data_IF_071849792443
#
_entry.id   IF_071849792443
#
_cell.length_a   1.000
_cell.length_b   1.000
_cell.length_c   1.000
_cell.angle_alpha   90.00
_cell.angle_beta   90.00
_cell.angle_gamma   90.00
#
_symmetry.space_group_name_H-M   'P 1'
#
loop_
_entity.id
_entity.type
_entity.pdbx_description
1 polymer ?
#
# COMPACT_ATOMS: atom_id res chain seq x y z
N UNK A 1 2.22 -13.00 8.59
CA UNK A 1 2.07 -13.02 7.06
C UNK A 1 2.46 -11.74 6.15
N UNK A 2 2.64 -11.76 5.16
CA UNK A 2 3.15 -10.47 4.46
C UNK A 2 2.13 -10.65 3.50
N UNK A 3 1.04 -9.32 3.26
CA UNK A 3 0.49 -9.36 2.26
C UNK A 3 0.58 -8.09 1.21
N UNK A 4 0.90 -7.93 -0.14
CA UNK A 4 0.85 -7.78 -1.30
C UNK A 4 0.07 -6.76 -1.88
N UNK A 5 -0.47 -6.25 -1.52
CA UNK A 5 -1.45 -5.96 -1.71
C UNK A 5 -2.02 -5.43 -3.11
N UNK A 6 -1.04 -5.20 -3.74
CA UNK A 6 -0.31 -4.90 -5.12
C UNK A 6 -0.58 -3.18 -5.65
N UNK A 7 -1.49 -2.98 -5.26
CA UNK A 7 -1.82 -1.21 -5.42
C UNK A 7 -2.87 -0.82 -4.31
N UNK A 8 -2.60 0.09 -3.52
CA UNK A 8 -3.43 0.66 -2.49
C UNK A 8 -4.75 0.32 -2.55
N UNK A 9 -5.12 1.48 -3.68
CA UNK A 9 -6.75 1.89 -3.74
C UNK A 9 -7.37 0.32 -4.49
N UNK A 10 -7.08 -0.79 -4.31
CA UNK A 10 -7.78 -1.85 -4.73
C UNK A 10 -8.44 -2.10 -3.84
N UNK A 11 -9.80 -2.44 -3.99
CA UNK A 11 -10.87 -2.82 -3.01
C UNK A 11 -10.55 -4.80 -2.33
N UNK A 12 -10.61 -5.35 -3.29
CA UNK A 12 -10.79 -6.82 -3.09
C UNK A 12 -9.88 -6.90 -2.69
N UNK A 13 -8.62 -6.76 -2.39
CA UNK A 13 -7.29 -7.22 -1.14
C UNK A 13 -8.25 -6.96 0.37
N UNK A 14 -8.89 -5.25 0.05
CA UNK A 14 -9.37 -4.98 1.38
C UNK A 14 -10.83 -5.56 2.17
N UNK A 15 -11.27 -6.02 1.24
CA UNK A 15 -12.53 -6.83 1.64
C UNK A 15 -11.94 -8.22 1.95
N UNK A 16 -11.15 -9.04 1.12
CA UNK A 16 -11.00 -9.76 1.63
C UNK A 16 -10.21 -9.99 3.18
N UNK A 17 -9.52 -8.92 3.66
CA UNK A 17 -8.49 -8.43 4.82
C UNK A 17 -9.89 -8.61 6.21
N UNK A 18 -10.87 -7.37 5.46
CA UNK A 18 -12.05 -7.72 6.51
C UNK A 18 -12.95 -8.91 6.73
N UNK A 19 -12.95 -9.77 5.75
CA UNK A 19 -13.90 -11.03 6.00
C UNK A 19 -13.03 -12.02 7.03
N UNK A 20 -11.23 -11.70 6.58
CA UNK A 20 -10.51 -12.11 7.27
C UNK A 20 -10.57 -12.26 8.77
N UNK A 21 -10.16 -11.15 8.96
CA UNK A 21 -10.50 -10.47 10.14
C UNK A 21 -11.75 -10.89 10.88
N UNK A 22 -12.58 -10.89 10.59
CA UNK A 22 -14.43 -11.16 11.17
C UNK A 22 -14.14 -12.81 11.34
N UNK A 23 -13.46 -13.55 10.69
CA UNK A 23 -13.26 -14.84 10.69
C UNK A 23 -13.16 -15.42 12.76
N UNK A 24 -13.83 -16.06 13.54
CA UNK A 24 -12.80 -16.38 14.77
C UNK A 24 -11.76 -17.34 14.54
N UNK A 25 -11.57 -17.99 13.70
CA UNK A 25 -10.46 -19.17 14.05
C UNK A 25 -9.31 -18.15 13.35
N UNK A 26 -9.87 -17.00 12.98
CA UNK A 26 -8.36 -16.05 12.31
C UNK A 26 -7.59 -15.26 13.87
N UNK A 27 -8.95 -14.55 14.26
CA UNK A 27 -8.50 -13.86 15.38
C UNK A 27 -7.95 -14.61 16.54
N UNK A 28 -8.14 -15.60 16.89
CA UNK A 28 -7.65 -16.31 17.90
C UNK A 28 -5.73 -16.83 17.76
N UNK A 29 -5.76 -16.98 16.83
CA UNK A 29 -3.98 -17.01 16.26
C UNK A 29 -2.99 -15.65 15.22
N UNK A 30 -4.35 -14.63 15.45
CA UNK A 30 -3.40 -13.48 14.84
C UNK A 30 -4.41 -12.72 16.01
N UNK A 31 -2.96 -11.76 15.75
CA UNK A 31 -2.89 -10.82 17.13
C UNK A 31 -3.10 -9.04 16.90
N UNK A 32 -2.24 -9.42 15.86
CA UNK A 32 -1.61 -8.00 15.62
C UNK A 32 -1.52 -7.65 13.73
N UNK A 33 -2.05 -6.52 13.57
CA UNK A 33 -2.41 -5.76 12.05
C UNK A 33 -1.70 -5.14 12.04
N UNK A 34 -0.43 -4.87 11.09
CA UNK A 34 0.48 -3.88 10.99
C UNK A 34 0.17 -3.23 9.55
N UNK A 35 0.18 -1.76 9.38
CA UNK A 35 -0.38 -0.80 8.49
C UNK A 35 0.69 0.22 7.82
N UNK A 36 1.41 -0.15 6.52
CA UNK A 36 2.44 0.38 5.68
C UNK A 36 1.60 1.73 5.39
N UNK A 37 0.52 1.98 5.59
CA UNK A 37 -0.18 3.57 5.18
C UNK A 37 0.16 4.28 6.60
N UNK A 38 0.30 4.25 7.27
CA UNK A 38 0.13 5.17 8.43
C UNK A 38 1.72 5.22 9.52
N UNK A 39 1.67 6.47 9.74
CA UNK A 39 3.17 6.92 10.09
C UNK A 39 2.96 6.60 11.89
N UNK A 40 4.18 5.51 11.93
CA UNK A 40 4.23 5.16 13.55
C UNK A 40 4.05 6.94 14.53
N UNK A 41 4.08 7.98 14.24
CA UNK A 41 3.73 9.41 15.04
C UNK A 41 2.31 9.67 15.63
N UNK A 42 1.26 8.71 13.77
CA UNK A 42 0.42 8.58 14.42
C UNK A 42 -0.46 7.72 15.12
N UNK A 43 0.47 6.53 15.89
CA UNK A 43 -0.55 5.45 16.42
C UNK A 43 -1.52 5.66 17.68
N UNK A 44 -0.87 7.13 18.43
CA UNK A 44 -2.13 7.26 19.14
C UNK A 44 -3.45 7.28 18.49
N UNK A 45 -3.59 7.92 17.03
CA UNK A 45 -4.82 8.52 16.48
C UNK A 45 -5.42 6.49 16.14
N UNK A 46 -5.21 5.16 16.03
CA UNK A 46 -5.51 4.53 15.92
C UNK A 46 -5.71 3.64 17.00
N UNK A 47 -5.11 4.15 18.28
CA UNK A 47 -4.93 3.71 19.52
C UNK A 47 -6.39 4.51 20.12
N UNK A 48 -6.63 5.49 19.95
CA UNK A 48 -7.96 5.99 20.37
C UNK A 48 -9.24 5.56 19.95
N UNK A 49 -9.05 5.33 18.68
CA UNK A 49 -9.97 4.99 17.66
C UNK A 49 -10.80 3.88 18.15
N UNK A 50 -9.83 2.67 18.31
CA UNK A 50 -10.23 1.44 18.59
C UNK A 50 -10.87 1.49 20.51
N UNK A 51 -9.93 2.44 21.16
CA UNK A 51 -10.58 2.30 22.66
C UNK A 51 -11.78 3.51 22.75
N UNK A 52 -12.49 3.72 21.51
CA UNK A 52 -13.11 4.69 21.51
C UNK A 52 -15.00 3.89 22.31
N UNK A 53 -15.37 4.34 23.24
CA UNK A 53 -16.99 3.85 23.96
C UNK A 53 -18.00 3.70 22.27
N UNK A 54 -17.85 4.22 21.99
CA UNK A 54 -18.80 4.65 20.38
C UNK A 54 -17.88 5.10 18.81
N UNK A 55 -17.99 4.04 17.80
CA UNK A 55 -17.29 4.19 16.96
C UNK A 55 -17.55 6.12 16.48
N UNK A 56 -16.29 6.83 16.46
CA UNK A 56 -16.13 7.92 15.42
C UNK A 56 -15.02 7.72 14.60
N UNK A 57 -15.12 7.59 13.35
CA UNK A 57 -14.21 8.12 12.79
C UNK A 57 -13.30 8.89 12.26
N UNK A 58 -13.53 10.23 12.71
CA UNK A 58 -12.58 11.35 12.77
C UNK A 58 -11.83 11.21 13.86
N UNK A 59 -11.88 10.10 14.68
CA UNK A 59 -10.22 9.91 15.64
C UNK A 59 -9.03 9.49 14.50
N UNK A 60 -9.98 9.36 13.28
CA UNK A 60 -8.40 8.33 12.67
C UNK A 60 -7.97 9.81 11.25
N UNK A 61 -8.53 10.54 11.71
CA UNK A 61 -7.96 11.74 10.99
C UNK A 61 -6.69 11.62 10.44
N UNK A 62 -6.15 11.80 11.92
CA UNK A 62 -4.26 12.37 11.93
C UNK A 62 -3.65 11.39 11.03
N UNK A 63 -4.28 10.35 11.80
CA UNK A 63 -3.66 8.73 10.81
C UNK A 63 -3.06 9.19 9.64
N UNK A 64 -4.29 9.35 8.51
CA UNK A 64 -4.93 9.76 7.34
C UNK A 64 -4.18 11.22 6.65
N UNK A 65 -4.21 12.55 7.52
CA UNK A 65 -4.09 13.71 7.19
C UNK A 65 -2.22 13.52 7.20
N UNK A 66 -1.79 13.14 7.99
CA UNK A 66 -0.53 12.70 8.50
C UNK A 66 0.49 11.86 7.44
N UNK A 67 0.20 11.57 6.12
CA UNK A 67 0.51 10.40 6.01
C UNK A 67 2.06 11.23 5.04
N UNK A 68 2.49 10.29 4.08
CA UNK A 68 3.85 10.34 3.84
C UNK A 68 4.08 11.05 2.69
N UNK A 69 2.81 11.77 2.11
CA UNK A 69 2.42 12.42 0.46
C UNK A 69 2.19 13.53 1.46
N UNK A 70 2.11 13.92 1.89
CA UNK A 70 1.22 15.58 2.67
C UNK A 70 -0.15 15.69 1.89
N UNK A 71 -0.28 14.88 1.14
CA UNK A 71 -2.12 15.39 0.57
C UNK A 71 -2.81 14.52 1.58
N UNK A 72 -2.95 13.55 2.41
CA UNK A 72 -3.56 12.81 2.85
C UNK A 72 -3.76 11.69 2.09
N UNK A 73 -4.44 10.94 3.15
CA UNK A 73 -4.70 9.24 2.01
C UNK A 73 -6.06 8.61 2.52
N UNK A 74 -6.80 9.46 1.72
CA UNK A 74 -8.27 9.26 1.25
C UNK A 74 -9.39 8.06 1.48
N UNK A 75 -8.56 7.03 0.95
CA UNK A 75 -9.25 5.47 0.78
C UNK A 75 -10.08 5.03 1.64
N UNK A 76 -11.22 4.86 1.20
CA UNK A 76 -12.41 4.61 2.17
C UNK A 76 -12.32 3.04 2.78
N UNK A 77 -11.28 1.98 2.09
CA UNK A 77 -11.27 0.48 2.29
C UNK A 77 -9.77 0.76 3.70
N UNK A 78 -9.22 2.03 3.88
CA UNK A 78 -8.85 1.16 5.42
C UNK A 78 -9.47 2.31 6.56
N UNK A 79 -10.71 2.90 6.14
CA UNK A 79 -11.32 3.12 7.37
C UNK A 79 -12.17 2.07 7.31
N UNK A 80 -12.91 1.23 6.37
CA UNK A 80 -13.84 0.33 6.20
C UNK A 80 -12.77 -1.26 6.94
N UNK A 81 -11.74 -1.16 7.04
CA UNK A 81 -10.80 -2.15 7.44
C UNK A 81 -11.11 -1.96 8.91
N UNK A 82 -10.46 -0.86 9.66
CA UNK A 82 -10.68 0.07 10.84
C UNK A 82 -11.95 -0.71 11.38
N UNK A 83 -12.76 0.07 10.75
CA UNK A 83 -14.09 -0.32 11.38
C UNK A 83 -14.37 -1.58 11.77
N UNK A 84 -14.22 -2.75 10.93
CA UNK A 84 -14.25 -4.05 11.03
C UNK A 84 -13.17 -4.83 12.20
N UNK A 85 -12.18 -3.96 12.99
CA UNK A 85 -11.28 -4.06 13.28
C UNK A 85 -12.07 -3.85 14.86
N UNK A 86 -12.39 -2.92 14.89
CA UNK A 86 -13.44 -1.88 15.98
C UNK A 86 -14.18 -2.83 16.09
N UNK A 87 -15.26 -3.32 15.32
CA UNK A 87 -16.28 -4.38 15.11
C UNK A 87 -16.08 -5.67 15.93
N UNK A 88 -14.94 -6.31 15.85
CA UNK A 88 -14.36 -7.23 16.33
C UNK A 88 -14.14 -7.41 17.14
N UNK A 89 -13.28 -6.36 17.54
CA UNK A 89 -12.62 -5.64 19.04
C UNK A 89 -13.77 -5.84 20.52
N UNK A 90 -15.00 -4.91 20.21
CA UNK A 90 -16.45 -5.00 20.81
C UNK A 90 -16.82 -6.41 21.52
N UNK A 91 -16.97 -7.30 20.34
CA UNK A 91 -17.23 -9.20 20.99
C UNK A 91 -16.30 -9.61 21.80
N UNK A 92 -14.75 -9.02 21.86
CA UNK A 92 -14.09 -9.43 22.35
C UNK A 92 -13.49 -9.03 23.92
N UNK A 93 -13.12 -10.07 25.05
CA UNK A 93 -11.90 -9.41 25.88
C UNK A 93 -11.25 -8.82 25.83
N UNK A 94 -10.89 -7.83 26.53
CA UNK A 94 -9.52 -7.04 25.87
C UNK A 94 -8.68 -7.72 26.42
N UNK A 95 -8.48 -8.90 26.84
CA UNK A 95 -7.04 -9.81 26.51
C UNK A 95 -6.72 -9.97 25.10
N UNK A 96 -8.48 -10.37 23.95
CA UNK A 96 -8.16 -11.28 23.37
C UNK A 96 -8.45 -10.17 21.38
N UNK A 97 -8.22 -8.92 21.87
CA UNK A 97 -8.48 -8.05 20.96
C UNK A 97 -7.38 -7.87 20.32
N UNK A 98 -7.71 -7.56 18.89
CA UNK A 98 -6.54 -7.53 17.76
C UNK A 98 -5.77 -5.72 17.60
N UNK A 99 -4.60 -5.63 18.09
CA UNK A 99 -3.81 -4.52 17.79
C UNK A 99 -3.51 -4.27 16.45
N UNK A 100 -3.68 -2.99 16.15
CA UNK A 100 -3.33 -2.28 14.89
C UNK A 100 -2.20 -1.60 14.74
N UNK A 101 -0.91 -1.75 14.66
CA UNK A 101 0.23 -0.92 14.36
C UNK A 101 0.46 -0.03 13.38
N UNK A 102 0.91 0.74 13.13
CA UNK A 102 1.45 1.90 12.52
C UNK A 102 2.73 1.43 12.35
N UNK A 103 3.34 1.34 10.67
CA UNK A 103 4.34 1.34 10.35
C UNK A 103 6.25 2.06 9.64
N UNK A 104 4.81 3.07 9.34
CA UNK A 104 5.53 3.79 8.26
C UNK A 104 6.82 4.81 9.09
N UNK A 105 7.80 5.40 8.88
CA UNK A 105 8.74 5.96 8.93
C UNK A 105 8.11 7.15 9.20
N UNK A 106 8.55 8.01 10.46
CA UNK A 106 8.00 9.00 11.21
C UNK A 106 7.75 10.29 9.87
N UNK A 107 6.76 11.01 9.97
CA UNK A 107 6.17 11.91 9.54
C UNK A 107 5.85 12.76 10.46
N UNK A 108 6.30 14.15 10.33
CA UNK A 108 6.06 15.61 11.16
C UNK A 108 6.16 16.61 10.21
N UNK A 109 4.83 16.27 9.54
CA UNK A 109 4.40 17.92 8.36
C UNK A 109 4.44 18.99 9.42
N UNK A 110 3.76 19.42 10.64
CA UNK A 110 4.29 20.83 11.65
C UNK A 110 5.56 20.94 11.19
N UNK A 111 6.78 20.20 11.12
CA UNK A 111 8.27 20.65 11.47
C UNK A 111 8.73 20.90 9.95
N UNK A 112 7.69 20.50 8.83
CA UNK A 112 8.39 20.83 7.63
C UNK A 112 8.34 22.10 7.07
N UNK A 113 8.54 23.32 7.03
CA UNK A 113 8.42 24.54 6.58
C UNK A 113 8.82 25.48 5.13
N UNK A 114 9.71 24.72 4.70
CA UNK A 114 9.88 24.84 3.68
C UNK A 114 10.83 23.96 2.23
N UNK A 115 10.76 24.25 1.09
CA UNK A 115 11.05 23.12 0.18
C UNK A 115 11.83 22.00 0.43
N UNK A 116 13.43 22.60 1.18
CA UNK A 116 14.80 22.10 1.52
C UNK A 116 13.86 21.17 3.13
N UNK A 117 13.33 21.36 3.38
CA UNK A 117 12.31 20.67 4.88
C UNK A 117 11.77 19.66 4.29
N UNK A 118 11.12 19.77 2.95
CA UNK A 118 10.18 17.84 2.11
C UNK A 118 11.77 17.53 1.37
N UNK A 119 12.77 17.88 1.11
CA UNK A 119 13.89 17.12 0.20
C UNK A 119 14.64 16.17 1.29
N UNK A 120 14.98 16.98 2.72
CA UNK A 120 15.43 16.07 3.90
C UNK A 120 14.80 14.92 4.30
N UNK A 121 13.43 15.17 4.34
CA UNK A 121 12.24 14.46 4.85
C UNK A 121 12.05 12.99 3.98
N UNK A 122 12.19 13.68 2.53
CA UNK A 122 12.42 12.34 1.28
C UNK A 122 13.35 11.54 1.26
N UNK A 123 14.78 12.45 2.06
CA UNK A 123 16.36 11.70 1.58
C UNK A 123 15.90 10.69 2.88
N UNK A 124 15.20 11.17 4.34
CA UNK A 124 15.22 10.55 5.27
C UNK A 124 14.50 8.79 4.79
N UNK A 125 13.68 8.83 3.98
CA UNK A 125 12.78 7.29 3.75
C UNK A 125 13.87 6.86 3.07
N UNK A 126 14.56 6.67 2.30
CA UNK A 126 15.57 5.66 2.45
C UNK A 126 15.24 4.64 3.39
N UNK A 127 15.78 4.78 4.40
CA UNK A 127 15.93 3.80 5.56
C UNK A 127 14.22 3.12 5.81
N UNK A 128 13.05 3.61 5.06
CA UNK A 128 11.71 3.34 5.54
C UNK A 128 11.56 1.92 5.62
N UNK A 129 12.41 0.93 4.53
CA UNK A 129 12.17 -0.92 4.97
C UNK A 129 12.54 -1.08 6.27
N UNK A 130 13.46 -0.37 6.56
CA UNK A 130 14.14 -1.23 7.63
C UNK A 130 13.59 -0.50 8.71
N UNK A 131 13.14 0.44 8.98
CA UNK A 131 12.45 1.09 10.11
C UNK A 131 11.01 0.36 10.20
N UNK A 132 10.04 -0.09 9.11
CA UNK A 132 9.24 -0.79 9.12
C UNK A 132 9.73 -2.28 9.61
N UNK A 133 10.29 -2.81 9.14
CA UNK A 133 10.86 -4.51 9.37
C UNK A 133 11.44 -3.78 11.02
N UNK A 134 12.32 -3.08 11.60
CA UNK A 134 12.29 -2.99 12.69
C UNK A 134 10.99 -2.87 13.92
N UNK A 135 10.80 -1.56 13.83
CA UNK A 135 9.07 -1.99 14.18
C UNK A 135 8.34 -2.67 14.29
N UNK A 136 7.97 -3.48 13.29
CA UNK A 136 7.58 -4.56 13.45
C UNK A 136 7.86 -6.02 13.82
N UNK A 137 9.35 -6.18 14.08
CA UNK A 137 10.02 -7.33 15.00
C UNK A 137 10.16 -7.07 16.28
N UNK A 138 9.91 -5.74 16.73
CA UNK A 138 9.93 -5.21 18.01
C UNK A 138 8.45 -5.80 18.79
N UNK A 139 7.42 -5.41 18.07
CA UNK A 139 5.93 -5.51 18.26
C UNK A 139 6.16 -7.34 18.50
N UNK A 140 6.46 -7.99 17.68
CA UNK A 140 6.46 -9.45 17.38
C UNK A 140 7.12 -9.92 18.30
N UNK A 141 8.35 -9.20 18.95
CA UNK A 141 9.21 -9.60 20.15
C UNK A 141 9.82 -10.73 19.67
N UNK A 142 10.30 -10.24 18.55
CA UNK A 142 11.48 -11.56 17.36
C UNK A 142 10.85 -12.84 17.47
N UNK A 143 9.69 -12.91 17.11
CA UNK A 143 9.06 -13.85 16.97
C UNK A 143 9.02 -15.17 18.11
N UNK A 144 9.16 -15.01 19.36
CA UNK A 144 9.34 -15.94 20.13
C UNK A 144 8.05 -16.12 21.43
N UNK A 145 6.82 -15.55 21.07
CA UNK A 145 5.90 -15.89 21.94
C UNK A 145 4.98 -16.68 20.87
N UNK A 146 5.11 -17.28 19.59
CA UNK A 146 4.13 -17.90 18.83
C UNK A 146 2.66 -16.90 18.31
N UNK A 147 2.66 -15.74 18.88
CA UNK A 147 1.86 -14.95 18.27
C UNK A 147 2.43 -14.47 17.01
N UNK A 148 0.95 -14.67 16.02
CA UNK A 148 1.22 -14.13 14.87
C UNK A 148 0.61 -12.76 14.24
N UNK A 149 1.07 -12.29 13.64
CA UNK A 149 0.87 -10.81 12.87
C UNK A 149 0.35 -11.18 11.23
N UNK A 150 -0.31 -10.08 10.44
CA UNK A 150 -0.16 -10.04 9.09
C UNK A 150 0.37 -8.42 8.64
N UNK A 151 1.13 -8.12 7.90
CA UNK A 151 1.08 -6.99 7.33
C UNK A 151 0.97 -6.73 5.79
N UNK A 152 0.22 -5.62 6.56
CA UNK A 152 -0.71 -5.22 4.80
C UNK A 152 0.44 -3.46 4.29
N UNK A 153 0.55 -3.94 2.54
CA UNK A 153 1.66 -3.05 2.33
C UNK A 153 1.29 -3.73 1.03
N UNK A 154 1.76 -2.61 -0.23
CA UNK A 154 2.22 -2.93 -1.32
C UNK A 154 3.52 -3.39 -1.91
N UNK A 155 3.42 -4.03 -2.92
CA UNK A 155 4.53 -5.02 -3.62
C UNK A 155 5.92 -4.25 -3.79
N UNK A 156 6.23 -2.77 -3.17
CA UNK A 156 7.45 -2.50 -2.73
C UNK A 156 8.19 -3.38 -1.83
N UNK A 157 7.45 -3.64 -0.57
CA UNK A 157 8.02 -3.88 0.34
C UNK A 157 7.42 -5.48 1.11
N UNK A 158 6.93 -6.00 0.06
CA UNK A 158 6.67 -7.41 0.50
C UNK A 158 7.79 -8.83 -0.42
N UNK A 159 8.40 -8.59 -1.38
CA UNK A 159 9.33 -9.69 -1.65
C UNK A 159 10.51 -10.01 -0.61
N UNK A 160 10.50 -11.41 -0.59
CA UNK A 160 11.17 -12.41 0.01
C UNK A 160 12.81 -11.99 -0.45
N UNK A 161 12.89 -11.72 -1.35
CA UNK A 161 14.72 -11.09 -1.74
C UNK A 161 15.02 -11.19 -3.53
N UNK A 162 14.59 -10.32 -3.96
CA UNK A 162 15.40 -10.35 -5.43
C UNK A 162 16.58 -9.47 -5.46
N UNK A 163 16.98 -9.77 -6.48
CA UNK A 163 18.95 -9.71 -6.84
C UNK A 163 19.29 -8.95 -7.61
N UNK A 164 20.09 -8.00 -7.79
CA UNK A 164 20.43 -7.28 -9.06
C UNK A 164 21.74 -8.14 -9.61
N UNK A 165 22.07 -7.57 -10.72
CA UNK A 165 23.11 -8.25 -11.50
C UNK A 165 24.40 -8.65 -11.07
N UNK A 166 24.72 -7.58 -9.87
CA UNK A 166 26.04 -7.96 -9.04
C UNK A 166 25.53 -9.23 -7.83
N UNK A 167 24.59 -9.96 -7.90
CA UNK A 167 24.06 -10.69 -7.26
C UNK A 167 23.47 -10.14 -5.71
N UNK A 168 23.91 -8.80 -5.44
CA UNK A 168 23.11 -8.33 -3.72
C UNK A 168 21.70 -8.10 -4.34
N UNK A 169 21.30 -8.08 -3.29
CA UNK A 169 19.26 -7.98 -2.96
C UNK A 169 19.44 -6.47 -2.73
N UNK A 170 18.21 -5.95 -3.04
CA UNK A 170 17.02 -5.10 -3.32
C UNK A 170 16.28 -5.34 -2.07
N UNK A 171 16.89 -4.62 -0.90
CA UNK A 171 16.58 -4.54 0.31
C UNK A 171 15.64 -4.08 0.54
N UNK A 172 14.28 -4.84 1.11
CA UNK A 172 13.02 -3.78 1.40
C UNK A 172 12.38 -5.02 2.88
N UNK A 173 11.10 -4.69 3.73
CA UNK A 173 11.18 -4.66 4.74
C UNK A 173 10.63 -6.46 4.58
N UNK A 174 10.24 -7.13 3.73
CA UNK A 174 10.13 -8.51 3.29
C UNK A 174 11.21 -9.16 3.53
N UNK A 175 12.16 -8.70 2.51
CA UNK A 175 13.49 -9.12 2.03
C UNK A 175 14.31 -9.19 3.59
N UNK A 176 14.21 -8.53 4.72
CA UNK A 176 14.66 -8.34 5.81
C UNK A 176 14.44 -9.22 6.53
N UNK A 177 13.07 -9.56 6.51
CA UNK A 177 12.64 -10.70 7.48
C UNK A 177 12.85 -11.90 6.87
N UNK A 178 12.84 -12.34 5.58
CA UNK A 178 13.54 -13.67 4.69
C UNK A 178 14.42 -14.01 4.76
N UNK A 179 15.78 -12.92 4.80
CA UNK A 179 17.07 -13.34 4.78
C UNK A 179 17.63 -13.13 6.26
N UNK A 180 16.81 -12.74 7.37
CA UNK A 180 17.46 -12.26 8.71
C UNK A 180 16.57 -13.67 9.58
N UNK A 181 15.71 -13.99 9.15
CA UNK A 181 14.02 -14.71 9.96
C UNK A 181 13.91 -15.76 9.16
N UNK A 182 14.37 -16.77 8.48
CA UNK A 182 13.66 -17.65 7.24
C UNK A 182 13.13 -18.55 7.87
N UNK A 183 11.41 -18.74 7.39
CA UNK A 183 10.69 -20.03 7.23
C UNK A 183 9.93 -19.14 8.48
N UNK A 184 10.21 -17.81 9.25
CA UNK A 184 9.23 -16.87 10.01
C UNK A 184 8.15 -16.16 9.36
N UNK A 185 8.47 -15.96 8.35
CA UNK A 185 7.64 -14.80 7.49
C UNK A 185 6.92 -16.19 6.10
N UNK A 186 5.57 -15.60 5.36
CA UNK A 186 5.10 -15.59 3.98
C UNK A 186 5.02 -14.82 3.71
N UNK A 187 5.54 -14.43 2.40
CA UNK A 187 5.17 -13.25 1.64
C UNK A 187 3.88 -13.76 0.62
N UNK A 188 2.69 -13.03 0.44
CA UNK A 188 1.87 -13.20 -0.26
C UNK A 188 0.93 -12.31 -1.24
N UNK A 189 1.24 -12.70 -2.28
CA UNK A 189 0.76 -11.61 -3.54
C UNK A 189 -0.82 -11.75 -3.69
N UNK A 190 -1.67 -10.86 -3.99
CA UNK A 190 -2.97 -10.77 -5.00
C UNK A 190 -2.43 -10.82 -6.21
N UNK A 191 -3.46 -11.46 -7.30
CA UNK A 191 -3.30 -11.64 -8.63
C UNK A 191 -4.07 -9.83 -8.94
N UNK A 192 -3.00 -9.30 -9.78
CA UNK A 192 -3.62 -7.93 -9.62
C UNK A 192 -2.55 -7.73 -11.27
N UNK A 193 -3.17 -6.61 -11.82
CA UNK A 193 -2.44 -5.88 -13.01
C UNK A 193 -1.18 -5.56 -12.92
N UNK A 194 -0.02 -5.39 -13.30
CA UNK A 194 1.66 -5.59 -13.07
C UNK A 194 2.30 -4.35 -13.56
N UNK A 195 2.71 -3.76 -12.49
CA UNK A 195 3.61 -2.67 -13.12
C UNK A 195 5.37 -2.47 -13.82
N UNK A 196 4.97 -3.01 -15.13
CA UNK A 196 6.12 -2.73 -16.09
C UNK A 196 6.87 -1.53 -15.70
N UNK A 197 8.07 -1.64 -15.36
CA UNK A 197 9.38 -0.65 -15.86
C UNK A 197 9.48 -0.58 -16.56
N UNK A 198 9.51 0.12 -17.69
CA UNK A 198 10.14 -0.17 -18.67
C UNK A 198 11.74 0.66 -18.97
N UNK A 199 11.68 1.57 -18.43
CA UNK A 199 12.86 2.78 -18.33
C UNK A 199 13.51 3.74 -17.72
N UNK A 200 13.95 4.53 -16.71
CA UNK A 200 13.91 5.40 -15.92
C UNK A 200 13.73 6.78 -16.75
N UNK A 201 12.67 7.98 -16.58
CA UNK A 201 12.44 8.69 -16.94
C UNK A 201 13.88 10.17 -16.81
N UNK A 202 14.12 10.60 -17.77
CA UNK A 202 14.75 11.81 -17.81
C UNK A 202 13.90 12.98 -16.82
N UNK A 203 14.33 13.26 -15.83
CA UNK A 203 13.63 14.38 -15.45
C UNK A 203 14.24 15.72 -15.60
N UNK A 204 13.47 16.35 -15.74
CA UNK A 204 13.53 17.89 -16.03
C UNK A 204 13.36 18.79 -14.29
N UNK A 205 13.90 20.04 -14.20
CA UNK A 205 13.57 21.02 -13.08
C UNK A 205 12.00 20.96 -12.23
N UNK A 206 11.49 21.37 -14.14
CA UNK A 206 9.95 21.13 -13.95
C UNK A 206 9.69 20.02 -13.36
N UNK A 207 9.87 19.18 -13.35
CA UNK A 207 8.89 18.22 -13.23
C UNK A 207 8.43 17.90 -11.69
N UNK A 208 7.00 17.60 -11.61
CA UNK A 208 6.71 17.23 -9.99
C UNK A 208 7.58 16.05 -9.34
N UNK A 209 8.07 16.65 -8.68
CA UNK A 209 8.83 15.29 -7.37
C UNK A 209 7.54 15.15 -6.68
N UNK A 210 6.81 13.50 -6.47
CA UNK A 210 6.45 12.66 -5.69
C UNK A 210 6.95 12.74 -4.58
N UNK A 211 6.61 12.33 -3.53
CA UNK A 211 7.16 11.14 -2.37
C UNK A 211 7.44 9.56 -2.87
N UNK A 212 6.93 9.14 -3.75
CA UNK A 212 6.10 7.99 -4.46
C UNK A 212 7.12 7.59 -5.64
N UNK A 213 7.87 9.03 -5.83
CA UNK A 213 8.72 8.43 -7.01
C UNK A 213 8.54 8.44 -8.18
N UNK A 214 7.45 7.83 -8.68
CA UNK A 214 7.05 7.55 -9.93
C UNK A 214 7.07 8.25 -11.01
N UNK A 215 7.77 9.31 -11.26
CA UNK A 215 8.01 10.16 -11.92
C UNK A 215 9.18 10.14 -13.00
N UNK A 216 9.61 9.17 -11.94
CA UNK A 216 11.34 8.76 -12.47
C UNK A 216 11.56 7.69 -13.34
N UNK A 217 9.94 7.41 -13.94
CA UNK A 217 10.27 5.81 -14.15
C UNK A 217 9.03 6.11 -15.60
N UNK A 218 9.37 5.23 -16.98
CA UNK A 218 8.29 5.06 -17.70
C UNK A 218 7.73 3.77 -17.30
N UNK A 219 6.58 2.99 -17.72
CA UNK A 219 5.95 2.35 -17.17
C UNK A 219 4.77 2.01 -17.99
N UNK A 220 4.27 0.60 -17.74
CA UNK A 220 3.36 0.08 -18.27
C UNK A 220 2.16 -0.55 -17.34
N UNK A 221 0.70 -0.86 -17.39
CA UNK A 221 0.44 -2.37 -17.07
C UNK A 221 -0.19 -3.17 -18.01
N UNK A 222 0.37 -4.31 -17.36
CA UNK A 222 0.16 -5.56 -18.32
C UNK A 222 -0.66 -6.76 -17.61
N UNK A 223 -1.47 -7.61 -17.99
CA UNK A 223 -1.22 -8.97 -17.39
C UNK A 223 -0.15 -9.99 -17.12
N UNK A 224 -0.22 -10.53 -15.88
CA UNK A 224 0.62 -11.86 -15.79
C UNK A 224 0.95 -12.69 -16.94
N UNK A 225 2.11 -12.78 -17.40
CA UNK A 225 2.18 -14.03 -18.09
C UNK A 225 1.24 -13.80 -19.85
N UNK A 226 1.60 -12.36 -19.96
CA UNK A 226 0.11 -12.10 -21.24
C UNK A 226 -0.90 -12.53 -21.02
N UNK A 227 -1.69 -12.29 -19.71
CA UNK A 227 -3.00 -13.24 -19.55
C UNK A 227 -3.24 -14.42 -19.60
N UNK A 228 -1.86 -15.13 -19.68
CA UNK A 228 -2.42 -16.92 -19.37
C UNK A 228 -2.67 -17.04 -18.04
N UNK A 229 -2.45 -16.29 -16.45
CA UNK A 229 -3.17 -16.67 -15.39
C UNK A 229 -4.23 -16.58 -15.48
N UNK A 230 -4.67 -15.09 -15.93
CA UNK A 230 -5.97 -15.04 -15.99
C UNK A 230 -6.76 -15.92 -17.08
N UNK A 231 -6.38 -16.59 -18.07
CA UNK A 231 -7.15 -17.95 -18.57
C UNK A 231 -7.17 -18.76 -18.22
N UNK A 232 -6.45 -19.31 -17.22
CA UNK A 232 -6.02 -20.43 -16.38
C UNK A 232 -7.31 -20.42 -15.05
N UNK A 233 -7.44 -19.01 -14.80
CA UNK A 233 -8.29 -18.95 -13.54
C UNK A 233 -9.84 -18.68 -14.24
N UNK A 234 -10.05 -18.39 -15.69
CA UNK A 234 -11.39 -18.13 -16.37
C UNK A 234 -11.79 -20.33 -16.25
N UNK A 235 -10.52 -20.84 -17.00
CA UNK A 235 -10.99 -22.05 -17.36
C UNK A 235 -11.69 -22.70 -16.11
N UNK A 236 -10.85 -22.14 -14.75
CA UNK A 236 -11.54 -23.01 -13.45
C UNK A 236 -13.04 -21.92 -12.86
N UNK A 237 -13.66 -21.11 -13.85
CA UNK A 237 -14.52 -20.45 -13.36
C UNK A 237 -14.06 -19.30 -12.87
N UNK A 238 -13.65 -19.05 -12.91
CA UNK A 238 -12.87 -17.72 -11.71
C UNK A 238 -13.28 -17.30 -10.53
N UNK A 239 -12.79 -18.46 -9.78
CA UNK A 239 -13.28 -19.01 -7.97
C UNK A 239 -12.40 -18.38 -7.39
N UNK A 240 -12.37 -17.72 -6.48
CA UNK A 240 -11.24 -17.05 -5.63
C UNK A 240 -10.55 -18.52 -5.24
N UNK A 241 -9.28 -18.30 -5.28
CA UNK A 241 -8.24 -19.24 -5.19
C UNK A 241 -7.27 -19.14 -4.21
N UNK A 242 -6.10 -19.43 -3.38
CA UNK A 242 -5.39 -19.53 -2.79
C UNK A 242 -4.62 -20.54 -3.50
N UNK A 243 -2.93 -20.31 -4.14
CA UNK A 243 -2.58 -21.15 -4.33
C UNK A 243 -0.68 -20.91 -3.70
N UNK A 244 -0.34 -21.83 -3.69
CA UNK A 244 1.08 -22.15 -3.38
C UNK A 244 1.88 -21.67 -4.68
N UNK A 245 3.17 -20.93 -4.71
CA UNK A 245 3.89 -20.83 -6.08
C UNK A 245 4.56 -21.95 -5.84
N UNK A 246 5.53 -22.74 -4.77
CA UNK A 246 6.54 -23.35 -4.46
C UNK A 246 5.90 -24.57 -5.35
N UNK A 247 6.93 -24.76 -6.55
CA UNK A 247 6.86 -25.81 -7.51
C UNK A 247 6.36 -25.96 -8.64
N UNK A 248 5.25 -24.73 -8.92
CA UNK A 248 3.75 -24.14 -9.91
C UNK A 248 4.36 -23.43 -11.08
N UNK A 249 3.85 -23.98 -12.32
CA UNK A 249 3.94 -23.11 -13.44
C UNK A 249 3.93 -21.71 -13.18
N UNK A 250 3.30 -21.03 -12.30
CA UNK A 250 3.05 -20.02 -11.65
C UNK A 250 4.34 -19.13 -10.90
N UNK A 251 4.53 -19.72 -10.25
CA UNK A 251 5.96 -19.50 -9.18
C UNK A 251 7.36 -19.92 -10.44
N UNK A 252 7.19 -20.62 -11.67
CA UNK A 252 8.38 -20.29 -12.43
C UNK A 252 8.11 -19.38 -13.23
N UNK A 253 7.46 -18.65 -13.74
CA UNK A 253 7.17 -17.45 -14.20
C UNK A 253 8.03 -16.22 -13.83
N UNK A 254 8.92 -15.70 -14.89
CA UNK A 254 10.01 -14.65 -14.57
C UNK A 254 9.65 -13.44 -13.80
N UNK A 255 10.34 -13.34 -12.75
CA UNK A 255 10.15 -12.29 -11.77
C UNK A 255 9.20 -11.37 -12.44
N UNK A 256 8.34 -10.56 -12.13
CA UNK A 256 7.85 -9.03 -12.47
C UNK A 256 7.30 -8.14 -11.46
N UNK A 257 8.27 -7.35 -11.54
CA UNK A 257 8.10 -6.02 -10.49
C UNK A 257 8.76 -4.78 -10.58
N UNK A 258 8.77 -4.31 -9.08
CA UNK A 258 9.14 -2.86 -9.18
C UNK A 258 10.80 -2.60 -9.48
N UNK A 259 11.62 -3.99 -9.36
CA UNK A 259 13.13 -3.81 -9.71
C UNK A 259 13.23 -4.73 -11.11
N UNK A 260 12.40 -5.47 -11.85
CA UNK A 260 12.70 -5.78 -12.83
C UNK A 260 13.43 -5.32 -13.88
N UNK A 261 13.10 -4.28 -14.15
CA UNK A 261 14.77 -3.54 -14.89
C UNK A 261 15.92 -3.61 -14.56
N UNK A 262 16.39 -3.55 -13.78
CA UNK A 262 17.91 -3.95 -12.21
C UNK A 262 18.09 -6.00 -12.36
N UNK A 263 16.93 -6.33 -12.27
CA UNK A 263 17.44 -7.36 -11.63
C UNK A 263 18.04 -8.61 -12.45
N UNK A 264 18.38 -9.44 -11.48
CA UNK A 264 19.66 -10.24 -12.24
C UNK A 264 18.43 -11.68 -12.84
N UNK A 265 18.72 -11.79 -14.68
CA UNK A 265 18.02 -12.50 -15.00
C UNK A 265 17.89 -13.91 -14.76
N UNK A 266 17.05 -14.64 -14.73
CA UNK A 266 16.60 -15.98 -14.24
C UNK A 266 15.77 -16.49 -13.01
N UNK A 267 15.53 -15.03 -12.26
CA UNK A 267 14.51 -14.98 -11.07
C UNK A 267 12.91 -14.92 -11.11
N UNK A 268 12.50 -15.85 -10.34
CA UNK A 268 11.24 -16.69 -10.79
C UNK A 268 10.14 -15.59 -9.88
N UNK A 269 8.62 -15.30 -9.87
CA UNK A 269 7.14 -15.57 -9.05
C UNK A 269 7.82 -16.11 -7.75
N UNK A 270 8.62 -17.04 -7.79
CA UNK A 270 8.61 -17.84 -6.31
C UNK A 270 10.10 -17.01 -5.63
N UNK A 271 10.75 -16.40 -6.06
CA UNK A 271 11.97 -15.80 -5.47
C UNK A 271 11.23 -14.81 -4.94
N UNK A 272 10.42 -14.17 -5.32
CA UNK A 272 9.53 -12.93 -4.78
C UNK A 272 8.72 -13.15 -3.61
N UNK A 273 7.63 -14.33 -3.79
CA UNK A 273 6.29 -14.68 -3.25
C UNK A 273 6.26 -16.03 -2.75
N UNK A 274 5.84 -16.49 -1.88
CA UNK A 274 5.32 -17.81 -1.58
C UNK A 274 3.90 -18.26 -2.16
N UNK A 275 3.00 -17.43 -1.90
CA UNK A 275 1.79 -17.59 -2.69
C UNK A 275 1.02 -16.28 -3.12
N UNK A 276 0.43 -16.85 -3.98
CA UNK A 276 -0.71 -16.14 -4.76
C UNK A 276 -2.17 -16.39 -4.51
N UNK A 277 -3.33 -15.14 -4.28
CA UNK A 277 -4.47 -15.50 -3.99
C UNK A 277 -4.98 -14.68 -5.18
N UNK A 278 -5.91 -15.43 -6.18
CA UNK A 278 -6.89 -14.78 -7.31
C UNK A 278 -8.13 -14.54 -6.22
N UNK A 279 -8.81 -12.82 -6.45
CA UNK A 279 -10.09 -12.78 -6.04
C UNK A 279 -10.92 -13.29 -6.71
N UNK A 280 -10.98 -11.98 -8.04
CA UNK A 280 -11.77 -12.07 -8.84
C UNK A 280 -10.60 -11.91 -10.23
N UNK A 281 -11.57 -11.63 -11.51
CA UNK A 281 -11.18 -11.31 -12.71
C UNK A 281 -10.74 -9.92 -12.52
N UNK A 282 -9.93 -9.55 -13.66
CA UNK A 282 -9.22 -8.00 -13.48
C UNK A 282 -10.01 -6.95 -13.56
N UNK A 283 -11.12 -7.31 -14.89
CA UNK A 283 -12.13 -6.55 -15.69
C UNK A 283 -13.32 -6.03 -14.37
N UNK A 284 -13.31 -7.04 -13.16
CA UNK A 284 -13.75 -6.82 -11.91
C UNK A 284 -13.50 -6.37 -11.14
N UNK A 285 -12.79 -5.60 -11.02
CA UNK A 285 -11.46 -5.27 -9.66
C UNK A 285 -11.77 -3.38 -9.64
N UNK A 286 -11.71 -3.33 -8.49
CA UNK A 286 -12.42 -1.51 -8.58
C UNK A 286 -11.17 -0.78 -7.74
N UNK A 287 -10.86 0.80 -7.83
CA UNK A 287 -10.63 1.24 -7.15
C UNK A 287 -11.37 1.76 -5.94
N UNK A 288 -11.12 1.81 -4.83
CA UNK A 288 -11.65 2.55 -3.59
C UNK A 288 -12.36 3.91 -3.59
N UNK A 289 -13.48 3.83 -3.27
CA UNK A 289 -13.91 5.49 -3.34
C UNK A 289 -13.02 6.38 -2.01
N UNK A 290 -12.47 7.62 -2.49
CA UNK A 290 -11.88 8.08 -2.08
C UNK A 290 -13.00 9.36 -0.83
N UNK A 291 -12.84 9.44 0.49
CA UNK A 291 -13.63 10.00 1.43
C UNK A 291 -13.63 11.56 1.22
N UNK A 292 -14.01 12.42 0.99
CA UNK A 292 -14.21 13.97 1.35
C UNK A 292 -14.00 14.40 2.97
N UNK A 293 -14.66 13.86 3.88
CA UNK A 293 -14.55 13.59 5.03
C UNK A 293 -12.99 14.06 5.91
N UNK A 294 -12.16 13.24 5.11
CA UNK A 294 -11.06 13.78 5.55
C UNK A 294 -10.50 14.90 5.22
N UNK A 295 -11.06 15.67 4.55
CA UNK A 295 -10.49 17.45 4.08
C UNK A 295 -11.06 17.97 5.00
N UNK A 296 -11.75 17.95 6.26
CA UNK A 296 -11.74 19.08 7.14
C UNK A 296 -11.11 20.52 7.34
N UNK A 297 -12.17 21.41 7.07
CA UNK A 297 -11.75 22.90 7.35
C UNK A 297 -10.32 23.25 7.91
N UNK A 298 -10.09 22.55 8.94
CA UNK A 298 -8.70 22.75 9.80
C UNK A 298 -7.82 21.99 8.28
N UNK A 299 -7.86 20.69 8.10
CA UNK A 299 -7.00 20.24 6.71
C UNK A 299 -6.68 21.08 5.76
N UNK A 300 -8.28 21.75 5.15
CA UNK A 300 -7.95 22.45 4.30
C UNK A 300 -6.92 23.91 3.87
N UNK A 301 -7.42 24.27 5.26
CA UNK A 301 -5.93 25.41 5.55
C UNK A 301 -4.53 24.85 5.60
N UNK A 302 -4.26 23.75 6.16
CA UNK A 302 -2.86 22.95 6.03
C UNK A 302 -2.61 22.35 4.65
N UNK A 303 -3.98 22.32 3.86
CA UNK A 303 -3.29 21.47 2.45
C UNK A 303 -2.50 23.25 2.07
N UNK A 304 -3.34 24.45 2.54
CA UNK A 304 -2.66 25.52 1.63
C UNK A 304 -1.60 25.90 2.30
N UNK A 305 -1.24 25.70 3.29
CA UNK A 305 0.45 25.37 3.81
C UNK A 305 1.11 24.62 2.95
N UNK A 306 1.16 23.14 2.88
CA UNK A 306 1.56 22.17 2.39
C UNK A 306 1.28 22.12 0.90
N UNK A 307 0.86 22.30 -0.17
CA UNK A 307 1.12 22.87 -1.37
C UNK A 307 1.99 23.61 -2.20
N UNK A 308 2.40 24.96 -1.30
CA UNK A 308 3.23 25.27 -1.83
C UNK A 308 4.53 24.73 -1.56
N UNK A 309 4.74 23.74 -0.38
CA UNK A 309 6.27 23.69 -0.04
C UNK A 309 6.37 22.07 -1.19
N UNK A 310 5.36 21.44 -1.55
CA UNK A 310 5.09 20.12 -2.00
C UNK A 310 5.66 20.37 -3.97
N UNK A 311 5.32 21.80 -4.54
CA UNK A 311 5.03 22.15 -5.35
C UNK A 311 5.42 23.21 -5.74
N UNK A 312 6.34 23.69 -6.64
CA UNK A 312 6.82 25.22 -7.51
C UNK A 312 5.06 26.08 -7.65
N UNK A 313 5.19 27.02 -8.46
CA UNK A 313 4.45 27.89 -8.39
C UNK A 313 4.17 27.53 -9.84
N UNK A 314 4.63 27.41 -10.68
CA UNK A 314 4.53 27.01 -12.50
C UNK A 314 3.71 25.51 -11.76
N UNK A 315 4.19 24.42 -11.53
CA UNK A 315 3.21 23.24 -10.98
C UNK A 315 1.76 23.45 -10.48
N UNK A 316 1.96 24.47 -9.89
CA UNK A 316 0.66 24.67 -8.99
C UNK A 316 -0.70 25.24 -10.03
N UNK A 317 0.25 26.47 -10.91
CA UNK A 317 -0.41 26.96 -11.94
C UNK A 317 -1.07 25.87 -13.19
N UNK A 318 -0.52 24.92 -13.39
CA UNK A 318 -1.00 23.92 -14.41
C UNK A 318 -1.71 23.23 -13.47
N UNK A 319 -1.36 22.60 -12.37
CA UNK A 319 -2.61 21.57 -11.16
C UNK A 319 -4.16 22.25 -11.61
N UNK A 320 -3.64 23.34 -11.08
CA UNK A 320 -5.02 24.68 -11.18
C UNK A 320 -5.58 24.96 -12.57
N UNK A 321 -5.04 25.16 -13.52
CA UNK A 321 -5.51 25.22 -14.74
C UNK A 321 -6.17 23.95 -15.40
N UNK A 322 -5.07 22.77 -14.97
CA UNK A 322 -6.29 21.17 -15.02
C UNK A 322 -7.41 20.77 -14.99
N UNK A 323 -7.67 21.36 -13.11
CA UNK A 323 -8.67 21.20 -12.65
C UNK A 323 -9.82 22.13 -13.32
N UNK A 324 -9.15 23.54 -13.95
CA UNK A 324 -10.32 24.52 -14.22
C UNK A 324 -10.38 25.53 -12.44
N UNK A 325 -9.44 25.51 -11.70
CA UNK A 325 -9.83 26.36 -10.36
C UNK A 325 -9.01 27.92 -10.95
N UNK A 326 -9.85 28.46 -10.25
CA UNK A 326 -9.41 30.10 -10.62
C UNK A 326 -7.98 30.99 -9.66
N UNK A 327 -7.84 29.77 -8.44
CA UNK A 327 -7.22 29.75 -7.24
C UNK A 327 -6.90 29.10 -6.53
N UNK A 328 -5.86 29.11 -5.34
CA UNK A 328 -5.38 27.48 -4.75
C UNK A 328 -6.82 27.36 -3.52
N UNK A 329 -7.25 27.94 -2.74
CA UNK A 329 -8.08 27.81 -2.20
C UNK A 329 -9.54 26.47 -3.05
N UNK A 330 -10.09 27.70 -4.44
CA UNK A 330 -10.96 26.41 -5.09
C UNK A 330 -10.36 25.07 -6.07
N UNK A 331 -8.98 25.04 -6.24
CA UNK A 331 -8.50 23.77 -6.26
C UNK A 331 -8.20 23.02 -5.48
N UNK A 332 -8.49 22.96 -4.09
CA UNK A 332 -8.80 22.27 -2.90
C UNK A 332 -9.70 21.61 -2.47
N UNK A 333 -10.54 22.65 -3.18
CA UNK A 333 -11.95 22.43 -2.91
C UNK A 333 -12.62 21.47 -3.90
N UNK A 334 -11.81 21.39 -5.32
CA UNK A 334 -12.66 20.61 -6.19
C UNK A 334 -11.92 19.33 -6.14
N UNK A 335 -10.64 19.45 -6.16
CA UNK A 335 -9.26 17.99 -6.27
C UNK A 335 -9.69 17.38 -4.94
N UNK A 336 -9.56 18.04 -3.48
CA UNK A 336 -9.59 17.34 -2.65
C UNK A 336 -11.06 16.86 -2.01
N UNK A 337 -11.67 16.52 -2.89
CA UNK A 337 -13.52 15.85 -2.71
C UNK A 337 -13.58 14.71 -2.86
N UNK A 338 -14.59 14.22 -2.27
CA UNK A 338 -15.06 12.85 -2.58
C UNK A 338 -15.43 11.95 -3.68
N UNK A 339 -14.88 10.84 -4.06
CA UNK A 339 -14.74 10.48 -5.38
C UNK A 339 -15.12 9.03 -5.09
N UNK A 340 -16.46 8.53 -5.96
CA UNK A 340 -17.23 6.72 -6.07
C UNK A 340 -16.20 5.94 -6.08
N UNK A 341 -16.64 4.52 -5.57
CA UNK A 341 -15.71 3.62 -5.73
C UNK A 341 -16.18 3.11 -7.37
N UNK A 342 -14.75 2.79 -8.06
CA UNK A 342 -15.06 2.69 -10.08
C UNK A 342 -14.55 1.69 -10.61
N UNK A 343 -14.70 0.70 -11.42
CA UNK A 343 -13.71 -0.44 -12.10
C UNK A 343 -12.41 0.30 -12.38
N UNK A 344 -11.11 -0.51 -11.88
CA UNK A 344 -10.15 -0.08 -12.19
C UNK A 344 -9.63 0.31 -13.11
N UNK A 345 -9.12 1.74 -13.94
CA UNK A 345 -9.30 1.97 -15.36
C UNK A 345 -8.66 2.02 -16.06
N UNK A 346 -7.02 1.12 -15.31
CA UNK A 346 -6.03 0.33 -16.33
C UNK A 346 -6.38 -0.70 -17.05
N UNK A 347 -7.44 -1.43 -16.95
CA UNK A 347 -8.38 -2.77 -17.45
C UNK A 347 -8.79 -2.39 -18.88
N UNK A 348 -9.22 -1.18 -18.86
CA UNK A 348 -9.88 -0.65 -20.06
C UNK A 348 -8.72 -0.89 -21.22
N UNK A 349 -7.60 -0.34 -21.13
CA UNK A 349 -6.63 -0.48 -22.54
C UNK A 349 -6.11 -2.23 -22.49
N UNK A 350 -5.89 -3.01 -21.66
CA UNK A 350 -6.24 -4.37 -21.45
C UNK A 350 -5.97 -4.98 -23.26
N UNK A 351 -5.25 -5.60 -23.48
CA UNK A 351 -5.30 -6.46 -24.76
C UNK A 351 -6.26 -7.69 -24.12
N UNK A 352 -7.71 -8.01 -24.88
CA UNK A 352 -8.51 -9.07 -24.56
C UNK A 352 -7.56 -10.53 -24.36
N UNK A 353 -8.21 -11.44 -23.36
CA UNK A 353 -7.41 -12.96 -23.64
C UNK A 353 -7.68 -13.27 -24.35
N UNK A 354 -6.01 -13.49 -24.69
CA UNK A 354 -6.48 -14.85 -26.33
C UNK A 354 -6.03 -16.07 -25.56
N UNK A 355 -7.06 -16.88 -25.80
CA UNK A 355 -7.20 -18.37 -25.52
C UNK A 355 -6.63 -19.15 -26.25
#
# INVERSE_FOLDING_TARGET
LIFDDAWHPVVEPFDFYRELIALPAFHQRVKTIFLEAVSITEQPALDAYLAAEVEDPTLLFPAFQNDFSGLGWPFQTYFDLLKTVYQVNRSLPAAERLRVVAVNAPSFWEAIHSAEDVALFRKSLVGNDYFMYKTILAEMADFREGRKGIFLTNTRHAYKGIRDQEGRFFWNCGTFFHQWHPGKTSAIRFHHLSLIIESEAALSDSTARSTAGMERYRYRWERMAGGKWDGAFAALGNRPVAISLRDTPFGREPYVGNHMHKAAPGQTLFDAYDALIFLAPLESLHNTAETGALYTPAFRKELLRRLPLLFTAEQLQEKMRRSGAGNLPDYIDQTFSGTPQELIPQTRDLPPLTF
#
